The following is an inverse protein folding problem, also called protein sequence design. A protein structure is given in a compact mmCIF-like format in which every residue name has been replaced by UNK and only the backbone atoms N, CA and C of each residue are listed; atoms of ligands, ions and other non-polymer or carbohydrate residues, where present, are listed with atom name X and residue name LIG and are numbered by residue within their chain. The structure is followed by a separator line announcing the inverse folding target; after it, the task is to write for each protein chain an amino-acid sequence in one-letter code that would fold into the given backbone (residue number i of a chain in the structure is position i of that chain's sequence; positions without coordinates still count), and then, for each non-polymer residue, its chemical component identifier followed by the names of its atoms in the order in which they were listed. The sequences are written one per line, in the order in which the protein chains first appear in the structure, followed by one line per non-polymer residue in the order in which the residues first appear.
data_IF_370708853822
#
_entry.id   IF_370708853822
#
_cell.length_a   1.000
_cell.length_b   1.000
_cell.length_c   1.000
_cell.angle_alpha   90.00
_cell.angle_beta   90.00
_cell.angle_gamma   90.00
#
_symmetry.space_group_name_H-M   'P 1'
#
loop_
_entity.id
_entity.type
_entity.pdbx_description
1 polymer ?
#
# COMPACT_ATOMS: atom_id res chain seq x y z
N UNK A 1 12.18 -18.14 -3.40
CA UNK A 1 10.85 -17.22 -2.72
C UNK A 1 10.72 -16.98 -1.23
N UNK A 2 10.59 -15.74 -1.16
CA UNK A 2 10.68 -15.32 0.34
C UNK A 2 9.33 -15.70 1.49
N UNK A 3 9.31 -16.00 2.53
CA UNK A 3 8.38 -16.80 3.37
C UNK A 3 7.35 -15.88 3.77
N UNK A 4 6.19 -15.43 4.04
CA UNK A 4 5.31 -14.89 4.55
C UNK A 4 4.58 -15.39 5.24
N UNK A 5 4.36 -15.66 6.47
CA UNK A 5 2.58 -16.11 7.60
C UNK A 5 1.76 -15.14 7.72
N UNK A 6 1.06 -15.55 7.33
CA UNK A 6 -0.41 -15.21 7.24
C UNK A 6 -1.30 -15.71 7.87
N UNK A 7 -2.08 -14.77 8.85
CA UNK A 7 -2.53 -14.69 9.70
C UNK A 7 -4.47 -14.65 9.62
N UNK A 8 -5.72 -15.28 8.95
CA UNK A 8 -6.82 -14.66 9.21
C UNK A 8 -7.39 -14.44 10.33
N UNK A 9 -8.39 -13.12 10.02
CA UNK A 9 -8.93 -13.09 11.63
C UNK A 9 -10.01 -13.72 11.71
N UNK A 10 -10.55 -13.85 10.71
CA UNK A 10 -11.97 -14.67 10.60
C UNK A 10 -12.00 -16.01 9.74
N UNK A 11 -12.42 -16.89 9.62
CA UNK A 11 -12.70 -18.22 8.40
C UNK A 11 -13.28 -18.15 7.46
N UNK A 12 -13.84 -17.20 7.02
CA UNK A 12 -14.55 -16.63 5.75
C UNK A 12 -13.69 -15.44 4.95
N UNK A 13 -12.47 -15.32 5.45
CA UNK A 13 -11.36 -14.19 5.07
C UNK A 13 -11.01 -15.31 4.00
N UNK A 14 -10.52 -14.80 2.75
CA UNK A 14 -10.08 -14.90 1.30
C UNK A 14 -8.41 -14.45 1.17
N UNK A 15 -7.70 -15.50 1.47
CA UNK A 15 -6.16 -15.35 1.16
C UNK A 15 -5.74 -14.54 -0.67
N UNK A 16 -5.16 -13.47 -0.28
CA UNK A 16 -5.04 -12.85 -1.03
C UNK A 16 -3.62 -14.13 -2.29
N UNK A 17 -3.81 -13.74 -3.85
CA UNK A 17 -2.92 -14.52 -4.43
C UNK A 17 -2.58 -13.47 -5.66
N UNK A 18 -1.53 -14.17 -6.04
CA UNK A 18 -0.95 -13.78 -7.46
C UNK A 18 -1.92 -14.25 -8.54
N UNK A 19 -2.14 -13.18 -9.49
CA UNK A 19 -2.98 -13.57 -10.16
C UNK A 19 -2.55 -14.40 -11.41
N UNK A 20 -0.76 -13.85 -11.72
CA UNK A 20 -0.52 -14.62 -12.87
C UNK A 20 1.10 -14.50 -12.15
N UNK A 21 1.52 -15.74 -13.14
CA UNK A 21 2.81 -16.16 -12.41
C UNK A 21 4.22 -14.68 -12.65
N UNK A 22 3.92 -13.59 -13.91
CA UNK A 22 4.40 -12.52 -13.79
C UNK A 22 3.94 -11.36 -12.78
N UNK A 23 2.87 -11.07 -12.21
CA UNK A 23 2.50 -10.25 -11.03
C UNK A 23 2.91 -9.90 -9.92
N UNK A 24 3.61 -8.75 -9.32
CA UNK A 24 4.41 -8.44 -8.53
C UNK A 24 4.11 -7.87 -7.14
N UNK A 25 2.29 -7.76 -7.42
CA UNK A 25 1.31 -8.04 -6.25
C UNK A 25 0.40 -8.76 -6.25
N UNK A 26 -0.08 -9.01 -5.03
CA UNK A 26 -1.68 -9.65 -4.65
C UNK A 26 -2.93 -8.80 -4.34
N UNK A 27 -3.86 -8.58 -4.92
CA UNK A 27 -5.43 -7.90 -4.28
C UNK A 27 -5.23 -8.29 -3.04
N UNK A 28 -5.49 -7.04 -2.67
CA UNK A 28 -6.40 -7.01 -0.85
C UNK A 28 -7.76 -7.23 -1.09
N UNK A 29 -8.52 -7.54 -0.38
CA UNK A 29 -9.69 -7.21 -0.42
C UNK A 29 -10.51 -6.41 0.81
N UNK A 30 -11.71 -6.08 0.58
CA UNK A 30 -12.22 -5.44 1.63
C UNK A 30 -13.18 -6.12 2.56
N UNK A 31 -12.24 -6.74 4.02
CA UNK A 31 -13.35 -7.19 4.76
C UNK A 31 -14.33 -7.13 5.57
N UNK A 32 -15.60 -6.41 5.46
CA UNK A 32 -16.34 -5.32 5.88
C UNK A 32 -17.63 -6.09 6.02
N UNK A 33 -18.75 -5.72 7.13
CA UNK A 33 -19.82 -6.10 7.30
C UNK A 33 -21.01 -5.60 6.96
N UNK A 34 -20.60 -4.23 6.45
CA UNK A 34 -21.67 -3.08 5.88
C UNK A 34 -20.91 -2.47 4.92
N UNK A 35 -21.71 -2.24 3.65
CA UNK A 35 -21.16 -1.44 2.71
C UNK A 35 -20.86 0.19 3.06
N UNK A 36 -19.51 0.28 2.51
CA UNK A 36 -19.09 1.79 3.28
C UNK A 36 -19.17 2.27 1.66
N UNK A 37 -19.68 3.99 1.95
CA UNK A 37 -19.88 4.99 0.66
C UNK A 37 -18.85 5.67 0.79
N UNK A 38 -17.71 5.98 0.26
CA UNK A 38 -16.95 6.62 0.24
C UNK A 38 -16.81 8.19 -0.11
N UNK A 39 -17.58 8.93 0.05
CA UNK A 39 -17.46 10.57 -0.45
C UNK A 39 -16.58 10.92 -1.33
N UNK A 40 -16.78 12.05 -2.40
CA UNK A 40 -15.99 12.72 -2.62
C UNK A 40 -15.16 13.09 -1.57
N UNK A 41 -13.86 13.56 -2.36
CA UNK A 41 -12.97 13.96 -1.56
C UNK A 41 -12.66 14.00 0.21
N UNK A 42 -12.73 12.32 0.15
CA UNK A 42 -12.66 12.49 1.89
C UNK A 42 -12.04 10.86 1.57
N UNK A 43 -11.62 10.36 2.48
CA UNK A 43 -10.91 8.98 3.20
C UNK A 43 -11.46 8.27 4.20
N UNK A 44 -11.22 6.64 3.83
CA UNK A 44 -11.75 5.61 5.06
C UNK A 44 -10.76 4.92 5.24
N UNK A 45 -10.85 4.07 6.50
CA UNK A 45 -10.09 2.96 7.11
C UNK A 45 -10.64 1.77 6.33
N UNK A 46 -10.03 0.43 5.57
CA UNK A 46 -10.98 -0.60 5.10
C UNK A 46 -10.15 -1.31 5.52
N UNK A 47 -10.51 -2.42 6.85
CA UNK A 47 -9.93 -3.75 6.80
C UNK A 47 -10.06 -4.68 5.89
N UNK A 48 -8.78 -5.49 6.15
CA UNK A 48 -8.69 -6.54 4.90
C UNK A 48 -9.06 -8.00 5.90
N UNK A 49 -9.39 -8.14 6.98
CA UNK A 49 -9.31 -9.32 8.09
C UNK A 49 -7.93 -10.46 8.05
N UNK A 50 -6.85 -9.62 7.68
CA UNK A 50 -5.42 -10.36 7.50
C UNK A 50 -4.12 -9.97 8.40
N UNK A 51 -3.40 -10.30 9.09
CA UNK A 51 -2.12 -10.19 9.49
C UNK A 51 -1.23 -10.58 9.22
N UNK A 52 -0.11 -10.48 9.20
CA UNK A 52 1.17 -10.91 8.27
C UNK A 52 2.10 -10.91 9.29
N UNK A 53 3.58 -11.68 9.50
CA UNK A 53 4.97 -11.65 9.72
C UNK A 53 6.04 -12.37 8.79
N UNK A 54 6.83 -11.51 9.05
CA UNK A 54 7.98 -11.74 7.44
C UNK A 54 9.12 -11.31 8.12
N UNK A 55 10.42 -11.64 7.04
CA UNK A 55 11.96 -11.19 7.92
C UNK A 55 12.01 -10.00 7.84
N UNK A 56 13.13 -9.65 8.59
CA UNK A 56 13.36 -8.02 8.83
C UNK A 56 14.06 -7.28 7.43
N UNK A 57 14.71 -8.46 6.69
CA UNK A 57 15.21 -8.02 5.25
C UNK A 57 13.72 -7.08 4.14
N UNK A 58 12.74 -7.40 4.33
CA UNK A 58 11.84 -7.07 3.70
C UNK A 58 10.86 -6.10 4.05
N UNK A 59 9.63 -5.18 3.63
CA UNK A 59 8.39 -4.50 3.66
C UNK A 59 7.45 -4.73 3.22
N UNK A 60 6.09 -4.84 3.00
CA UNK A 60 5.09 -4.75 2.84
C UNK A 60 4.57 -3.45 1.93
N UNK A 61 4.52 -3.32 1.04
CA UNK A 61 3.88 -1.81 0.25
C UNK A 61 2.59 -2.16 -0.14
N UNK A 62 1.51 -1.41 0.40
CA UNK A 62 0.38 -1.33 0.15
C UNK A 62 0.29 0.00 -1.13
N UNK A 63 -0.24 -0.70 -2.41
CA UNK A 63 -0.33 0.89 -3.47
C UNK A 63 -1.57 0.44 -4.04
N UNK A 64 -2.27 1.48 -5.06
CA UNK A 64 -3.38 1.60 -5.47
C UNK A 64 -3.45 0.03 -6.63
N UNK A 65 -4.73 -0.01 -6.65
CA UNK A 65 -4.78 -0.46 -8.20
C UNK A 65 -5.22 0.29 -9.24
N UNK A 66 -4.45 0.72 -10.62
CA UNK A 66 -4.53 1.09 -11.70
C UNK A 66 -5.77 0.99 -12.17
N UNK A 67 -6.36 0.44 -12.17
CA UNK A 67 -8.24 0.23 -12.57
C UNK A 67 -8.90 1.00 -11.34
N UNK A 68 -8.95 1.04 -10.15
CA UNK A 68 -9.28 2.33 -9.69
C UNK A 68 -9.65 3.50 -9.98
N UNK A 69 -7.63 3.70 -9.77
CA UNK A 69 -7.09 4.89 -9.97
C UNK A 69 -7.94 5.22 -11.38
N UNK A 70 -8.01 4.55 -12.45
CA UNK A 70 -8.12 5.26 -13.72
C UNK A 70 -9.75 5.29 -14.19
N UNK A 71 -10.76 4.56 -13.15
CA UNK A 71 -11.63 4.61 -13.68
C UNK A 71 -12.73 5.19 -12.40
N UNK A 72 -12.49 5.14 -11.36
CA UNK A 72 -13.18 5.72 -9.80
C UNK A 72 -12.49 7.09 -9.59
N UNK A 73 -11.19 7.13 -9.88
CA UNK A 73 -10.23 8.12 -8.99
C UNK A 73 -9.77 7.95 -7.53
N UNK A 74 -9.99 6.89 -8.07
CA UNK A 74 -9.66 6.33 -6.05
C UNK A 74 -8.74 6.03 -5.44
N UNK A 75 -7.32 6.15 -4.50
CA UNK A 75 -6.35 5.72 -4.48
C UNK A 75 -6.07 5.29 -3.03
N UNK A 76 -4.93 4.74 -2.70
CA UNK A 76 -4.22 4.58 -1.50
C UNK A 76 -4.08 5.87 -0.64
N UNK A 77 -4.61 6.81 0.18
CA UNK A 77 -4.45 8.11 0.26
C UNK A 77 -2.33 7.85 0.97
N UNK A 78 -2.12 6.77 1.47
CA UNK A 78 -0.43 7.25 1.95
C UNK A 78 0.42 6.85 1.14
N UNK A 79 0.31 6.39 -0.18
CA UNK A 79 1.05 5.31 -1.07
C UNK A 79 2.24 5.86 -1.25
N UNK A 80 3.37 4.73 -1.18
CA UNK A 80 3.23 3.29 -0.71
C UNK A 80 3.17 3.32 0.46
N UNK A 81 2.27 2.76 1.12
CA UNK A 81 1.56 2.14 2.31
C UNK A 81 2.99 1.55 2.86
N UNK A 82 3.59 1.49 3.78
CA UNK A 82 4.39 0.39 4.58
C UNK A 82 3.99 -0.09 5.43
N UNK A 83 4.25 -1.54 5.75
CA UNK A 83 3.82 -2.53 6.74
C UNK A 83 5.31 -3.06 6.91
N UNK A 84 5.45 -2.89 8.31
CA UNK A 84 7.30 -3.55 8.72
C UNK A 84 6.92 -4.54 9.25
N UNK A 85 8.37 -5.47 9.22
CA UNK A 85 8.29 -6.42 9.55
C UNK A 85 7.48 -7.15 10.68
N UNK A 86 7.81 -6.46 11.42
CA UNK A 86 7.22 -6.51 12.90
C UNK A 86 6.05 -6.08 13.58
N UNK A 87 5.16 -5.39 12.55
CA UNK A 87 3.67 -5.13 12.49
C UNK A 87 2.47 -6.61 12.92
N UNK A 88 2.49 -6.67 13.98
CA UNK A 88 1.31 -7.96 14.26
C UNK A 88 -0.31 -7.42 14.12
N UNK A 89 -0.63 -6.16 14.01
CA UNK A 89 -1.92 -5.90 13.65
C UNK A 89 -2.28 -6.53 12.15
N UNK A 90 -4.13 -6.14 12.36
CA UNK A 90 -4.51 -6.40 10.82
C UNK A 90 -4.07 -5.02 9.73
N UNK A 91 -3.79 -5.43 8.48
CA UNK A 91 -3.26 -4.69 7.72
C UNK A 91 -4.85 -4.16 7.21
N UNK A 92 -4.41 -2.86 7.39
CA UNK A 92 -5.99 -2.00 6.80
C UNK A 92 -5.49 -0.78 5.60
N UNK A 93 -6.57 -0.55 4.88
CA UNK A 93 -6.00 0.11 3.71
C UNK A 93 -6.81 1.32 3.65
N UNK A 94 -6.26 2.84 3.73
CA UNK A 94 -6.63 3.94 3.63
C UNK A 94 -6.97 4.14 2.44
N UNK A 95 -8.14 4.22 1.83
CA UNK A 95 -8.52 4.73 0.52
C UNK A 95 -8.62 6.24 0.64
N UNK A 96 -8.66 6.58 -0.43
CA UNK A 96 -9.12 8.24 -0.91
C UNK A 96 -9.70 8.40 -1.62
N UNK A 97 -11.10 9.17 -2.24
CA UNK A 97 -11.58 9.57 -3.49
C UNK A 97 -11.51 10.94 -3.67
N UNK A 98 -10.27 10.80 -4.90
CA UNK A 98 -10.21 12.38 -5.39
C UNK A 98 -11.68 12.77 -6.73
N UNK A 99 -12.04 11.97 -6.64
CA UNK A 99 -13.34 11.68 -7.57
C UNK A 99 -14.52 12.78 -7.45
N UNK A 100 -15.65 13.36 -8.15
CA UNK A 100 -16.87 14.10 -7.64
C UNK A 100 -18.05 12.96 -7.33
N UNK A 101 -17.91 11.99 -7.48
CA UNK A 101 -18.78 10.62 -7.32
C UNK A 101 -18.37 9.85 -6.51
N UNK A 102 -19.50 9.65 -5.14
CA UNK A 102 -19.49 8.72 -4.21
C UNK A 102 -18.88 7.19 -5.21
N UNK A 103 -18.09 6.31 -4.08
CA UNK A 103 -17.22 5.44 -4.05
C UNK A 103 -17.79 4.09 -3.43
N UNK A 104 -18.12 3.13 -3.90
CA UNK A 104 -19.04 2.12 -3.39
C UNK A 104 -18.12 1.14 -2.90
N UNK A 105 -17.98 0.52 -1.52
CA UNK A 105 -16.80 -0.45 -1.42
C UNK A 105 -18.01 -1.64 -0.69
N UNK A 106 -17.84 -2.70 -1.40
CA UNK A 106 -18.82 -3.95 -0.92
C UNK A 106 -17.77 -4.56 -0.09
N UNK A 107 -18.32 -5.88 0.42
CA UNK A 107 -16.97 -6.77 1.48
C UNK A 107 -16.69 -7.73 0.18
N UNK A 108 -15.13 -8.36 0.15
CA UNK A 108 -14.57 -9.02 -0.98
C UNK A 108 -14.28 -8.42 -2.29
N UNK A 109 -14.14 -6.78 -1.88
CA UNK A 109 -13.86 -5.95 -3.20
C UNK A 109 -12.32 -5.51 -3.31
N UNK A 110 -11.80 -5.48 -4.49
CA UNK A 110 -10.25 -5.78 -4.35
C UNK A 110 -10.06 -3.87 -4.39
N UNK A 111 -9.56 -3.55 -3.06
CA UNK A 111 -9.12 -2.12 -3.13
C UNK A 111 -7.71 -1.36 -2.84
N UNK A 112 -7.07 -2.34 -3.12
CA UNK A 112 -5.26 -2.16 -3.33
C UNK A 112 -4.90 -3.18 -3.47
N UNK A 113 -3.22 -3.14 -3.76
CA UNK A 113 -2.43 -4.41 -4.08
C UNK A 113 -1.79 -4.11 -2.72
N UNK A 114 -1.17 -5.21 -2.65
CA UNK A 114 0.28 -5.88 -1.30
C UNK A 114 1.13 -6.70 -2.27
N UNK A 115 2.64 -5.47 -2.47
CA UNK A 115 3.92 -6.00 -2.55
C UNK A 115 4.84 -6.28 -1.58
N UNK A 116 5.39 -7.11 -1.88
CA UNK A 116 6.88 -7.64 -0.78
C UNK A 116 8.20 -6.90 -1.73
N UNK A 117 8.99 -6.34 -0.67
CA UNK A 117 9.96 -5.20 -1.33
C UNK A 117 11.08 -5.64 -0.43
N UNK A 118 12.19 -6.01 -0.48
CA UNK A 118 13.58 -5.96 -0.05
C UNK A 118 13.58 -4.25 0.56
N UNK A 119 14.94 -4.59 1.26
CA UNK A 119 14.52 -3.21 2.45
C UNK A 119 16.52 -3.28 2.92
N UNK A 120 16.63 -2.12 2.40
CA UNK A 120 18.06 -1.60 2.70
C UNK A 120 18.07 -0.34 4.11
N UNK A 121 18.42 -0.98 4.92
CA UNK A 121 18.35 -0.28 6.45
C UNK A 121 19.35 1.14 6.34
N UNK A 122 19.37 1.89 6.53
CA UNK A 122 20.50 2.90 6.30
C UNK A 122 21.13 3.37 7.67
N UNK A 123 22.40 3.66 7.83
CA UNK A 123 23.21 3.74 8.66
C UNK A 123 23.43 5.19 8.87
N UNK A 124 23.04 5.88 9.65
CA UNK A 124 23.53 7.89 9.44
C UNK A 124 24.52 8.17 10.50
N UNK A 125 25.95 8.75 9.26
CA UNK A 125 27.07 9.31 9.97
C UNK A 125 26.41 11.06 9.46
N UNK A 126 26.75 11.78 10.84
CA UNK A 126 26.75 13.14 11.12
C UNK A 126 27.92 13.58 10.04
N UNK A 127 27.95 14.94 9.65
CA UNK A 127 29.23 15.04 8.91
C UNK A 127 28.83 16.97 8.55
N UNK A 128 29.38 17.88 9.03
CA UNK A 128 29.47 18.96 8.26
C UNK A 128 29.33 19.39 7.17
N UNK A 129 29.84 18.84 6.26
CA UNK A 129 30.10 18.73 4.80
C UNK A 129 29.50 17.71 4.18
N UNK A 130 28.74 17.75 2.78
CA UNK A 130 29.00 16.47 2.22
C UNK A 130 29.51 17.18 0.98
N UNK A 131 30.24 15.72 0.49
CA UNK A 131 31.15 15.74 -1.32
C UNK A 131 29.83 16.44 -2.22
N UNK A 132 30.99 17.58 -2.89
CA UNK A 132 30.49 18.12 -4.10
C UNK A 132 30.01 17.45 -5.05
N UNK A 133 28.59 17.40 -5.85
CA UNK A 133 28.56 17.21 -7.37
C UNK A 133 28.06 18.46 -8.28
N UNK A 134 28.04 18.07 -9.40
CA UNK A 134 27.90 18.88 -10.49
C UNK A 134 26.75 19.64 -10.47
N UNK A 135 25.28 19.01 -9.68
CA UNK A 135 24.10 19.20 -9.67
C UNK A 135 24.05 19.99 -8.22
N UNK A 136 24.77 20.27 -7.20
CA UNK A 136 24.90 20.58 -6.71
C UNK A 136 23.78 21.02 -5.39
N UNK A 137 22.72 21.89 -5.03
CA UNK A 137 21.57 22.02 -4.82
C UNK A 137 20.44 22.45 -5.35
N UNK A 138 20.66 21.79 -6.70
CA UNK A 138 20.01 21.88 -7.80
C UNK A 138 18.69 20.71 -7.89
N UNK A 139 17.17 21.64 -7.56
CA UNK A 139 15.97 21.12 -7.35
C UNK A 139 14.81 21.53 -7.99
N UNK A 140 13.59 21.02 -7.85
CA UNK A 140 12.35 21.91 -7.50
C UNK A 140 12.29 22.48 -9.45
N UNK A 141 12.56 21.57 -10.24
CA UNK A 141 12.57 22.00 -11.62
C UNK A 141 13.93 22.84 -12.39
N UNK A 142 14.84 23.22 -10.98
CA UNK A 142 16.22 23.69 -11.58
C UNK A 142 17.04 23.59 -12.94
N UNK A 143 16.24 22.36 -13.65
CA UNK A 143 16.91 21.72 -14.86
C UNK A 143 16.23 22.43 -16.07
N UNK A 144 14.95 23.33 -15.94
CA UNK A 144 13.80 23.93 -16.49
C UNK A 144 12.53 22.56 -16.97
N UNK A 145 12.33 23.42 -17.92
CA UNK A 145 10.53 22.28 -18.33
C UNK A 145 11.15 21.96 -19.69
#
# INVERSE_FOLDING_TARGET
MAKVLIKKLASSVQLPTYKTSGASGMDLMAFISETIILKPQSSCLVPTGISVAFSEEFEIQIRPRSGLAAKNNVSVLNTPGTIDSDYRGEIKVILFNHGNNEFIINNNDRIAQMILTPVVKMELEETETLPETIRGEGGFGSTGK
#
